data_IF_195003764138
#
_entry.id   IF_195003764138
#
_cell.length_a   1.000
_cell.length_b   1.000
_cell.length_c   1.000
_cell.angle_alpha   90.00
_cell.angle_beta   90.00
_cell.angle_gamma   90.00
#
_symmetry.space_group_name_H-M   'P 1'
#
loop_
_entity.id
_entity.type
_entity.pdbx_description
1 polymer ?
#
# COMPACT_ATOMS: atom_id res chain seq x y z
N UNK A 1 5.94 -31.80 -12.44
CA UNK A 1 7.38 -30.91 -12.40
C UNK A 1 7.73 -29.94 -14.21
N UNK A 2 7.55 -29.08 -13.78
CA UNK A 2 8.24 -27.59 -14.72
C UNK A 2 8.15 -26.55 -14.38
N UNK A 3 9.04 -26.37 -13.79
CA UNK A 3 9.63 -24.46 -13.50
C UNK A 3 9.71 -23.53 -14.86
N UNK A 4 8.94 -22.29 -14.22
CA UNK A 4 9.39 -21.35 -15.12
C UNK A 4 8.85 -20.00 -14.17
N UNK A 5 10.42 -19.52 -14.01
CA UNK A 5 10.70 -17.89 -13.79
C UNK A 5 10.09 -16.86 -14.51
N UNK A 6 9.35 -15.36 -13.76
CA UNK A 6 9.79 -14.37 -14.77
C UNK A 6 10.23 -13.32 -13.99
N UNK A 7 11.37 -12.47 -13.90
CA UNK A 7 11.70 -11.86 -13.36
C UNK A 7 11.57 -10.90 -14.84
N UNK A 8 10.90 -9.55 -14.47
CA UNK A 8 11.52 -8.33 -14.93
C UNK A 8 10.05 -7.09 -15.12
N UNK A 9 10.26 -6.27 -14.49
CA UNK A 9 10.48 -4.64 -14.92
C UNK A 9 10.71 -3.36 -14.08
N UNK A 10 12.03 -2.83 -13.89
CA UNK A 10 12.17 -1.60 -13.48
C UNK A 10 11.26 -0.87 -14.55
N UNK A 11 11.45 0.64 -13.90
CA UNK A 11 12.21 1.46 -14.33
C UNK A 11 13.05 2.51 -13.34
N UNK A 12 13.87 3.15 -13.78
CA UNK A 12 14.45 4.18 -13.99
C UNK A 12 14.09 5.32 -13.49
N UNK A 13 14.02 6.49 -12.97
CA UNK A 13 14.42 7.92 -12.96
C UNK A 13 14.87 8.95 -11.77
N UNK A 14 16.16 9.12 -11.48
CA UNK A 14 16.44 10.57 -11.86
C UNK A 14 16.80 11.14 -10.47
N UNK A 15 17.85 11.49 -10.07
CA UNK A 15 18.18 12.44 -8.91
C UNK A 15 17.55 13.64 -9.07
N UNK A 16 17.52 14.78 -8.18
CA UNK A 16 17.19 16.00 -7.93
C UNK A 16 17.09 16.77 -6.48
N UNK A 17 17.98 17.54 -5.55
CA UNK A 17 17.33 18.43 -4.78
C UNK A 17 17.76 17.85 -3.33
N UNK A 18 18.92 17.56 -2.61
CA UNK A 18 19.51 18.06 -1.71
C UNK A 18 18.42 19.39 -0.42
N UNK A 19 18.74 18.56 0.78
CA UNK A 19 19.08 19.55 1.74
C UNK A 19 17.51 20.04 3.00
N UNK A 20 17.32 19.66 3.78
CA UNK A 20 18.44 19.61 5.17
C UNK A 20 17.94 19.28 6.53
N UNK A 21 18.86 19.24 7.14
CA UNK A 21 18.49 18.36 8.92
C UNK A 21 18.37 16.70 8.85
N UNK A 22 18.36 15.60 9.81
CA UNK A 22 19.15 16.06 10.74
C UNK A 22 19.92 14.49 10.56
N UNK A 23 21.41 14.31 10.53
CA UNK A 23 22.27 13.31 10.65
C UNK A 23 23.26 13.99 11.48
N UNK A 24 23.47 13.58 13.22
CA UNK A 24 24.61 13.52 13.94
C UNK A 24 24.38 12.42 14.60
N UNK A 25 25.57 11.60 14.31
CA UNK A 25 26.08 10.82 15.15
C UNK A 25 26.46 9.43 14.58
N UNK A 26 27.43 9.47 14.13
CA UNK A 26 28.50 8.25 13.92
C UNK A 26 29.66 8.47 13.24
N UNK A 27 30.97 8.47 13.62
CA UNK A 27 32.31 8.33 13.37
C UNK A 27 33.12 9.78 13.44
N UNK A 28 33.74 9.50 14.25
CA UNK A 28 34.88 10.31 14.37
C UNK A 28 35.77 9.69 15.65
N UNK A 29 36.94 9.21 16.14
CA UNK A 29 37.74 8.71 14.89
C UNK A 29 38.94 7.76 15.48
N UNK A 30 39.48 7.01 13.94
CA UNK A 30 40.36 6.05 14.47
C UNK A 30 41.78 6.40 14.18
N UNK A 31 42.82 7.31 14.58
CA UNK A 31 44.05 7.02 14.08
C UNK A 31 44.31 7.88 15.59
N UNK A 32 45.43 7.33 16.60
CA UNK A 32 46.64 7.38 17.64
C UNK A 32 47.02 6.37 18.55
N UNK A 33 48.29 6.34 18.28
CA UNK A 33 49.19 5.85 19.51
C UNK A 33 48.76 4.66 20.07
N UNK A 34 49.71 3.31 19.82
CA UNK A 34 50.18 2.22 21.04
C UNK A 34 50.84 2.58 21.81
N UNK A 35 50.47 2.75 23.38
CA UNK A 35 51.52 2.61 24.54
C UNK A 35 50.63 3.08 25.66
N UNK A 36 50.49 2.17 26.88
CA UNK A 36 50.36 2.76 28.27
C UNK A 36 48.73 2.25 28.25
N UNK A 37 48.23 1.50 28.50
CA UNK A 37 48.34 0.51 29.96
C UNK A 37 47.65 -0.62 30.02
N UNK A 38 48.83 -1.24 30.80
CA UNK A 38 49.19 -2.72 31.31
C UNK A 38 48.13 -2.89 32.57
N UNK A 39 47.36 -2.24 32.96
CA UNK A 39 47.02 -2.10 34.03
C UNK A 39 46.11 -3.25 34.62
N UNK A 40 44.98 -4.28 33.46
CA UNK A 40 44.31 -5.09 34.10
C UNK A 40 44.94 -6.20 33.91
N UNK A 41 46.28 -6.95 33.74
CA UNK A 41 47.12 -7.84 33.87
C UNK A 41 47.67 -7.53 34.87
N UNK A 42 48.01 -6.94 35.87
CA UNK A 42 48.85 -6.44 36.99
C UNK A 42 48.11 -7.30 38.39
N UNK A 43 46.71 -7.51 38.24
CA UNK A 43 45.80 -7.82 39.43
C UNK A 43 45.97 -9.26 39.59
N UNK A 44 45.67 -10.01 38.42
CA UNK A 44 45.77 -11.50 38.40
C UNK A 44 47.17 -11.89 38.64
N UNK A 45 48.14 -11.69 38.18
CA UNK A 45 49.77 -11.98 38.66
C UNK A 45 50.12 -11.23 40.03
N UNK A 46 49.79 -10.42 40.53
CA UNK A 46 50.15 -10.23 41.52
C UNK A 46 49.22 -11.04 43.09
N UNK A 47 48.10 -11.95 42.44
CA UNK A 47 47.35 -12.73 43.71
C UNK A 47 48.02 -13.96 43.21
N UNK A 48 48.42 -14.39 42.22
CA UNK A 48 49.26 -15.81 41.59
C UNK A 48 50.61 -15.20 42.27
N UNK A 49 51.60 -14.43 42.33
CA UNK A 49 52.87 -14.25 42.56
C UNK A 49 52.95 -14.54 44.32
N UNK A 50 52.04 -13.85 44.58
CA UNK A 50 51.52 -13.52 46.36
C UNK A 50 51.51 -15.01 46.49
N UNK A 51 50.85 -15.79 46.42
CA UNK A 51 50.28 -17.02 46.65
C UNK A 51 51.53 -18.17 46.48
N UNK A 52 52.28 -17.95 45.44
CA UNK A 52 53.53 -18.87 44.81
C UNK A 52 54.43 -18.24 46.14
N UNK A 53 54.44 -17.08 46.41
CA UNK A 53 55.44 -16.52 47.06
C UNK A 53 55.78 -16.99 48.93
N UNK A 54 54.02 -16.99 49.27
CA UNK A 54 53.86 -17.91 50.61
C UNK A 54 54.00 -19.55 50.78
N UNK A 55 53.77 -20.08 49.66
CA UNK A 55 54.29 -21.60 49.91
C UNK A 55 55.27 -21.77 49.01
N UNK A 56 56.66 -21.12 48.34
CA UNK A 56 58.16 -21.31 48.23
C UNK A 56 58.30 -20.80 49.94
N UNK A 57 58.14 -20.14 50.38
CA UNK A 57 58.82 -19.64 52.06
C UNK A 57 58.39 -20.36 53.19
N UNK A 58 57.64 -21.27 52.93
CA UNK A 58 57.46 -22.06 54.19
C UNK A 58 57.94 -23.82 53.88
N UNK A 59 58.28 -24.38 52.85
CA UNK A 59 58.75 -25.24 53.20
C UNK A 59 60.51 -25.71 52.76
N UNK A 60 61.07 -24.98 53.18
CA UNK A 60 62.31 -25.08 53.53
C UNK A 60 62.55 -24.44 54.97
N UNK A 61 61.66 -24.32 55.69
CA UNK A 61 61.59 -24.03 57.09
C UNK A 61 61.12 -25.38 57.93
N UNK A 62 60.42 -25.96 57.39
CA UNK A 62 60.07 -27.18 58.26
C UNK A 62 61.28 -28.05 58.17
N UNK A 63 62.06 -28.41 57.04
CA UNK A 63 62.95 -29.18 56.85
C UNK A 63 64.11 -28.97 57.33
N UNK A 64 64.96 -27.18 58.15
CA UNK A 64 65.89 -27.19 58.65
C UNK A 64 65.59 -27.14 60.56
N UNK A 65 64.76 -26.92 60.62
CA UNK A 65 64.32 -27.71 62.05
C UNK A 65 63.95 -29.21 62.49
N UNK A 66 64.06 -30.08 61.59
CA UNK A 66 63.95 -31.11 61.53
C UNK A 66 65.50 -31.88 61.26
N UNK A 67 66.58 -31.25 61.63
CA UNK A 67 68.25 -31.68 61.21
C UNK A 67 69.27 -31.57 62.75
N UNK A 68 68.24 -30.88 63.39
CA UNK A 68 69.44 -30.25 64.95
C UNK A 68 68.84 -31.10 66.05
N UNK A 69 68.62 -31.91 66.55
CA UNK A 69 68.99 -32.44 67.65
C UNK A 69 69.11 -33.86 67.62
N UNK A 70 70.19 -34.16 67.47
CA UNK A 70 70.93 -35.58 67.84
C UNK A 70 71.18 -35.76 69.24
N UNK A 71 70.89 -36.85 69.75
CA UNK A 71 71.95 -36.94 71.13
C UNK A 71 70.22 -36.80 72.45
N UNK A 72 69.55 -37.27 72.57
CA UNK A 72 68.72 -38.35 73.66
C UNK A 72 68.48 -39.81 73.36
N UNK A 73 68.83 -40.75 74.56
CA UNK A 73 68.88 -42.19 74.55
C UNK A 73 67.77 -43.05 73.61
N UNK A 74 68.18 -43.85 73.79
CA UNK A 74 66.77 -45.32 73.09
C UNK A 74 66.33 -45.86 74.16
N UNK A 75 65.07 -44.46 74.23
CA UNK A 75 63.75 -45.02 75.00
C UNK A 75 62.75 -45.90 73.99
N UNK A 76 62.30 -47.04 74.32
CA UNK A 76 61.82 -47.83 73.82
C UNK A 76 60.65 -47.02 73.23
N UNK A 77 60.41 -47.04 71.59
CA UNK A 77 59.49 -46.44 70.89
C UNK A 77 58.30 -47.31 71.31
N UNK A 78 57.06 -47.27 71.60
CA UNK A 78 55.74 -48.33 71.68
C UNK A 78 55.25 -47.78 70.36
N UNK A 79 55.07 -49.25 69.67
CA UNK A 79 54.68 -49.24 68.49
C UNK A 79 52.98 -48.92 68.30
N UNK A 80 52.27 -48.74 69.57
CA UNK A 80 50.99 -48.63 70.11
C UNK A 80 50.44 -47.02 69.47
N UNK A 81 51.49 -46.26 69.95
CA UNK A 81 51.50 -44.88 69.84
C UNK A 81 50.83 -43.65 68.24
N UNK A 82 51.77 -44.87 67.37
CA UNK A 82 51.41 -44.41 65.55
C UNK A 82 50.41 -45.04 64.96
N UNK A 83 50.39 -46.30 65.53
CA UNK A 83 49.21 -46.55 65.02
C UNK A 83 47.46 -45.93 65.28
N UNK A 84 47.38 -45.51 66.80
CA UNK A 84 46.65 -44.88 67.21
C UNK A 84 46.82 -43.02 66.84
N UNK A 85 47.88 -42.77 66.34
CA UNK A 85 48.13 -41.32 65.38
C UNK A 85 47.44 -41.79 63.59
N UNK A 86 47.82 -42.81 63.30
CA UNK A 86 47.36 -43.19 61.58
C UNK A 86 45.94 -43.41 61.96
N UNK A 87 45.29 -43.87 62.94
CA UNK A 87 43.59 -44.16 62.39
C UNK A 87 43.11 -42.12 63.03
N UNK A 88 43.97 -41.88 63.95
CA UNK A 88 43.26 -40.35 64.13
C UNK A 88 43.13 -39.46 62.92
N UNK A 89 44.58 -39.76 62.12
CA UNK A 89 44.45 -39.53 60.73
C UNK A 89 43.74 -39.59 59.57
N UNK A 90 43.25 -41.07 59.91
CA UNK A 90 42.58 -41.60 58.94
C UNK A 90 40.83 -41.13 59.00
N UNK A 91 40.42 -41.31 60.24
CA UNK A 91 39.12 -40.30 60.53
C UNK A 91 39.52 -39.18 60.31
N UNK A 92 39.91 -38.48 60.70
CA UNK A 92 40.26 -37.06 60.32
C UNK A 92 40.40 -36.58 58.62
N UNK A 93 40.94 -37.36 58.02
CA UNK A 93 40.89 -37.34 56.45
C UNK A 93 39.19 -37.96 56.05
N UNK A 94 38.64 -38.76 56.59
CA UNK A 94 37.49 -39.21 56.25
C UNK A 94 36.53 -37.96 56.16
N UNK A 95 36.55 -37.66 57.75
CA UNK A 95 35.50 -36.30 58.23
C UNK A 95 35.60 -35.10 57.11
N UNK A 96 37.14 -34.95 57.11
CA UNK A 96 37.13 -33.69 55.87
C UNK A 96 37.00 -34.48 54.49
N UNK A 97 36.97 -35.22 53.97
CA UNK A 97 36.15 -36.07 52.55
C UNK A 97 34.62 -35.32 53.05
N UNK A 98 33.82 -36.17 54.10
CA UNK A 98 32.59 -35.60 54.09
C UNK A 98 32.07 -34.71 54.25
N UNK A 99 32.74 -33.42 55.02
CA UNK A 99 32.77 -32.22 54.34
C UNK A 99 32.89 -31.47 53.71
N UNK A 100 33.96 -32.16 52.25
CA UNK A 100 34.12 -31.24 51.50
C UNK A 100 32.91 -31.70 50.30
N UNK A 101 32.90 -33.42 50.24
CA UNK A 101 31.12 -33.01 49.75
C UNK A 101 30.13 -32.81 50.05
N UNK A 102 29.84 -32.16 51.65
CA UNK A 102 28.78 -31.61 51.89
C UNK A 102 28.70 -29.92 51.25
N UNK A 103 29.75 -29.61 51.13
CA UNK A 103 30.27 -28.03 50.47
C UNK A 103 29.95 -28.43 49.03
N UNK A 104 30.62 -29.07 48.37
CA UNK A 104 30.45 -29.53 46.80
C UNK A 104 29.10 -29.82 46.26
N UNK A 105 28.35 -30.49 46.93
CA UNK A 105 27.01 -30.23 46.93
C UNK A 105 26.25 -28.92 46.97
N UNK A 106 26.99 -28.45 48.00
CA UNK A 106 25.42 -27.15 48.13
C UNK A 106 26.43 -26.19 47.33
N UNK A 107 27.56 -25.98 46.76
CA UNK A 107 27.84 -25.14 46.01
C UNK A 107 27.29 -25.67 44.53
N UNK A 108 27.29 -26.95 44.08
CA UNK A 108 26.90 -27.45 42.69
C UNK A 108 25.06 -26.79 42.95
N UNK A 109 24.40 -26.78 44.10
CA UNK A 109 22.89 -26.55 44.29
C UNK A 109 22.97 -25.01 44.32
N UNK A 110 23.59 -24.19 44.96
CA UNK A 110 23.77 -22.68 44.24
C UNK A 110 24.05 -22.45 43.34
N UNK A 111 24.74 -23.18 42.63
CA UNK A 111 25.27 -22.75 41.16
C UNK A 111 23.95 -23.45 39.96
N UNK A 112 23.24 -24.20 40.41
CA UNK A 112 22.22 -24.46 39.49
C UNK A 112 20.87 -23.71 39.98
N UNK A 113 20.89 -22.84 40.58
CA UNK A 113 19.72 -22.01 41.74
C UNK A 113 19.98 -21.05 41.04
N UNK A 114 21.61 -20.25 40.71
CA UNK A 114 21.71 -19.51 39.99
C UNK A 114 21.47 -19.24 38.61
N UNK A 115 22.00 -20.40 37.80
CA UNK A 115 21.76 -20.57 36.53
C UNK A 115 20.26 -21.15 36.25
N UNK A 116 19.25 -20.61 36.98
CA UNK A 116 17.63 -21.15 36.90
C UNK A 116 17.08 -19.66 37.06
N UNK A 117 17.68 -18.85 38.22
CA UNK A 117 17.30 -17.44 38.45
C UNK A 117 17.53 -16.75 37.03
N UNK A 118 18.71 -16.92 36.23
CA UNK A 118 19.08 -16.00 35.57
C UNK A 118 18.46 -16.15 34.09
N UNK A 119 17.93 -17.60 34.11
CA UNK A 119 17.14 -18.26 32.73
C UNK A 119 15.72 -17.52 33.03
N UNK A 120 15.06 -17.62 34.28
CA UNK A 120 13.88 -16.84 34.39
C UNK A 120 14.00 -15.57 34.53
N UNK A 121 14.71 -14.92 34.74
CA UNK A 121 15.01 -13.38 34.12
C UNK A 121 15.05 -12.85 32.42
N UNK A 122 15.73 -13.72 32.29
CA UNK A 122 15.78 -13.46 30.79
C UNK A 122 14.72 -14.01 30.07
N UNK A 123 13.81 -14.77 30.33
CA UNK A 123 12.53 -14.82 30.46
C UNK A 123 11.00 -13.74 30.84
N UNK A 124 11.57 -13.49 31.70
CA UNK A 124 10.71 -11.88 31.90
C UNK A 124 10.96 -10.49 31.19
N UNK A 125 12.16 -10.36 31.05
CA UNK A 125 13.12 -9.75 30.26
C UNK A 125 12.15 -9.25 29.02
N UNK A 126 12.11 -10.90 27.80
CA UNK A 126 11.98 -11.41 26.99
C UNK A 126 10.41 -11.34 27.16
N UNK A 127 9.57 -11.59 27.84
CA UNK A 127 8.26 -11.10 27.97
C UNK A 127 7.69 -9.75 28.04
N UNK A 128 8.50 -8.98 28.94
CA UNK A 128 7.99 -7.67 28.88
C UNK A 128 8.22 -7.05 27.42
N UNK A 129 9.17 -7.27 27.19
CA UNK A 129 9.53 -6.68 25.50
C UNK A 129 8.22 -6.91 24.69
N UNK A 130 7.79 -8.13 24.75
CA UNK A 130 6.92 -8.73 24.22
C UNK A 130 5.01 -8.13 24.37
N UNK A 131 5.15 -8.18 25.55
CA UNK A 131 4.17 -7.05 26.29
C UNK A 131 4.02 -5.68 25.45
N UNK A 132 5.14 -5.05 25.26
CA UNK A 132 5.30 -3.93 25.11
C UNK A 132 4.75 -3.94 23.54
N UNK A 133 5.50 -4.55 22.35
CA UNK A 133 4.89 -4.61 21.21
C UNK A 133 3.12 -4.80 21.64
N UNK A 134 2.89 -5.85 21.93
CA UNK A 134 1.85 -5.96 22.28
C UNK A 134 0.51 -5.01 22.14
N UNK A 135 0.97 -4.16 23.45
CA UNK A 135 0.13 -2.78 23.71
C UNK A 135 1.07 -1.86 22.59
N UNK A 136 1.73 -1.70 21.95
CA UNK A 136 2.25 -0.79 20.22
C UNK A 136 0.85 -1.43 19.44
N UNK A 137 0.89 -2.66 19.46
CA UNK A 137 -0.16 -2.99 18.41
C UNK A 137 -1.60 -2.87 18.30
N UNK A 138 -1.72 -2.96 19.79
CA UNK A 138 -3.53 -2.96 20.24
C UNK A 138 -3.77 -1.48 19.83
N UNK A 139 -2.89 -0.50 20.05
CA UNK A 139 -2.96 0.99 20.22
C UNK A 139 -2.90 1.15 18.40
N UNK A 140 -1.98 0.31 17.61
CA UNK A 140 -2.13 0.88 15.96
C UNK A 140 -3.83 0.33 16.15
N UNK A 141 -3.92 -0.77 16.49
CA UNK A 141 -5.05 -1.43 15.77
C UNK A 141 -6.20 -0.77 16.23
N UNK A 142 -6.26 0.26 17.46
CA UNK A 142 -7.52 1.12 17.91
C UNK A 142 -7.46 2.53 17.01
N UNK A 143 -6.44 3.35 16.08
CA UNK A 143 -6.03 3.98 15.54
C UNK A 143 -7.29 3.40 14.41
N UNK A 144 -6.21 2.32 13.83
CA UNK A 144 -7.09 2.09 12.56
C UNK A 144 -8.32 1.65 12.75
N UNK A 145 -9.04 0.82 14.02
CA UNK A 145 -10.79 0.89 14.19
C UNK A 145 -11.21 2.25 13.65
N UNK A 146 -10.67 3.39 14.18
CA UNK A 146 -11.23 4.82 14.76
C UNK A 146 -10.89 5.16 12.54
N UNK A 147 -10.15 5.40 12.13
CA UNK A 147 -10.15 5.69 10.47
C UNK A 147 -11.12 4.88 9.87
N UNK A 148 -10.98 3.78 10.09
CA UNK A 148 -12.43 2.68 9.30
C UNK A 148 -13.53 3.19 9.63
N UNK A 149 -14.25 3.57 11.00
CA UNK A 149 -14.82 4.42 11.54
C UNK A 149 -15.57 5.36 10.77
N UNK A 150 -14.25 5.99 10.45
CA UNK A 150 -14.89 7.57 9.59
C UNK A 150 -15.04 7.38 8.54
N UNK A 151 -14.48 6.30 7.65
CA UNK A 151 -14.34 6.05 6.72
C UNK A 151 -15.58 5.59 6.54
N UNK A 152 -16.42 4.93 6.84
CA UNK A 152 -17.68 4.28 7.21
C UNK A 152 -18.86 5.23 7.20
N UNK A 153 -18.40 6.48 8.18
CA UNK A 153 -18.99 7.30 7.76
C UNK A 153 -19.63 8.69 6.76
N UNK A 154 -18.38 8.45 6.36
CA UNK A 154 -18.09 9.46 4.58
C UNK A 154 -18.79 8.60 3.69
N UNK A 155 -18.14 7.36 3.29
CA UNK A 155 -19.07 6.47 2.86
C UNK A 155 -20.86 6.62 3.09
N UNK A 156 -21.04 6.51 4.01
CA UNK A 156 -22.43 6.88 3.93
C UNK A 156 -23.09 8.00 3.34
N UNK A 157 -22.34 8.91 4.30
CA UNK A 157 -22.92 10.50 3.65
C UNK A 157 -22.82 10.36 1.97
N UNK A 158 -21.59 9.95 1.21
CA UNK A 158 -21.52 10.07 0.19
C UNK A 158 -22.80 9.09 -0.46
N UNK A 159 -23.21 8.00 -0.20
CA UNK A 159 -24.14 7.66 -0.78
C UNK A 159 -25.02 8.17 -0.88
N UNK A 160 -25.67 8.73 0.53
CA UNK A 160 -27.11 9.56 0.60
C UNK A 160 -26.79 10.21 -0.92
N UNK A 161 -25.79 11.08 -0.87
CA UNK A 161 -25.15 12.95 -1.81
C UNK A 161 -25.54 12.00 -3.38
N UNK A 162 -24.83 10.41 -3.96
CA UNK A 162 -24.96 10.13 -5.12
C UNK A 162 -26.47 10.02 -5.67
N UNK A 163 -27.71 10.01 -5.28
CA UNK A 163 -28.98 9.31 -5.90
C UNK A 163 -29.50 11.01 -6.08
N UNK A 164 -29.47 12.02 -4.98
CA UNK A 164 -29.72 13.27 -5.52
C UNK A 164 -29.26 13.96 -6.50
N UNK A 165 -28.04 13.49 -6.93
CA UNK A 165 -26.89 13.75 -7.87
C UNK A 165 -27.38 13.55 -9.49
N UNK A 166 -27.52 12.19 -9.19
CA UNK A 166 -27.80 11.05 -10.48
C UNK A 166 -29.00 11.81 -10.83
N UNK A 167 -30.11 12.31 -10.24
CA UNK A 167 -31.84 12.36 -10.63
C UNK A 167 -31.56 13.94 -11.33
N UNK A 168 -30.82 15.04 -10.91
CA UNK A 168 -30.15 16.17 -11.20
C UNK A 168 -29.74 15.99 -12.69
N UNK A 169 -28.39 14.99 -12.35
CA UNK A 169 -27.96 14.62 -14.05
C UNK A 169 -29.10 14.35 -14.90
N UNK A 170 -29.88 13.38 -14.67
CA UNK A 170 -31.17 12.87 -15.65
C UNK A 170 -31.92 14.10 -16.03
N UNK A 171 -32.32 14.93 -15.03
CA UNK A 171 -32.65 15.97 -14.95
C UNK A 171 -32.28 17.06 -16.75
N UNK A 172 -31.33 17.13 -16.10
CA UNK A 172 -30.39 17.86 -17.37
C UNK A 172 -30.20 17.84 -18.71
N UNK A 173 -29.89 15.82 -18.64
CA UNK A 173 -30.43 15.14 -19.87
C UNK A 173 -31.42 15.17 -20.70
N UNK A 174 -32.44 15.42 -20.31
CA UNK A 174 -33.85 15.68 -20.31
C UNK A 174 -34.19 16.87 -21.06
N UNK A 175 -33.80 18.00 -20.15
CA UNK A 175 -33.97 19.53 -20.40
C UNK A 175 -32.93 19.58 -21.89
N UNK A 176 -31.62 18.84 -21.82
CA UNK A 176 -30.54 19.16 -23.18
C UNK A 176 -31.39 17.95 -24.46
N UNK A 177 -31.97 16.89 -24.24
CA UNK A 177 -32.77 16.36 -25.35
C UNK A 177 -33.73 17.30 -26.07
N UNK A 178 -34.28 18.49 -24.88
CA UNK A 178 -35.66 19.56 -25.65
C UNK A 178 -34.86 20.78 -26.55
N UNK A 179 -33.74 21.17 -26.00
CA UNK A 179 -32.62 21.88 -26.81
C UNK A 179 -32.04 21.78 -27.74
N UNK A 180 -31.92 20.35 -28.27
CA UNK A 180 -31.11 19.68 -29.07
C UNK A 180 -31.31 19.47 -30.48
N UNK A 181 -31.20 18.90 -31.59
CA UNK A 181 -31.66 17.93 -32.78
C UNK A 181 -32.62 17.25 -32.84
N UNK A 182 -33.64 17.11 -33.41
CA UNK A 182 -34.82 16.47 -33.05
C UNK A 182 -34.50 15.07 -33.59
N UNK A 183 -33.71 14.29 -33.05
CA UNK A 183 -33.30 12.98 -33.83
C UNK A 183 -33.59 11.47 -32.41
N UNK A 184 -34.09 10.27 -33.44
CA UNK A 184 -34.31 9.52 -32.16
C UNK A 184 -34.96 10.00 -31.01
N UNK A 185 -35.75 10.99 -31.10
CA UNK A 185 -36.17 11.79 -29.62
C UNK A 185 -36.85 10.60 -29.13
N UNK A 186 -38.01 9.76 -29.22
CA UNK A 186 -38.55 8.73 -28.57
C UNK A 186 -37.71 7.77 -27.71
N UNK A 187 -36.64 7.64 -28.67
CA UNK A 187 -35.77 6.25 -27.67
C UNK A 187 -35.01 7.09 -26.94
N UNK A 188 -34.52 8.06 -27.14
CA UNK A 188 -33.73 8.86 -25.84
C UNK A 188 -34.43 9.11 -24.92
N UNK A 189 -35.86 9.37 -24.82
CA UNK A 189 -36.23 9.83 -23.91
C UNK A 189 -36.91 8.14 -23.38
N UNK A 190 -36.83 7.53 -23.96
CA UNK A 190 -37.35 6.20 -23.24
C UNK A 190 -36.22 5.35 -22.48
N UNK A 191 -34.78 5.77 -23.25
CA UNK A 191 -33.68 5.35 -22.28
C UNK A 191 -33.44 5.98 -20.52
N UNK A 192 -34.03 7.84 -20.84
CA UNK A 192 -33.61 8.17 -19.54
C UNK A 192 -34.78 7.51 -18.56
N UNK A 193 -36.05 7.74 -19.11
CA UNK A 193 -37.25 6.97 -18.20
C UNK A 193 -37.08 5.85 -17.79
N UNK A 194 -36.01 5.05 -18.32
CA UNK A 194 -35.91 3.18 -17.73
C UNK A 194 -34.95 3.56 -17.09
N UNK A 195 -34.08 4.68 -17.25
CA UNK A 195 -32.62 5.02 -16.16
C UNK A 195 -33.45 5.53 -14.75
N UNK A 196 -34.39 6.36 -15.20
CA UNK A 196 -35.12 7.05 -14.15
C UNK A 196 -36.24 5.99 -13.03
N UNK A 197 -36.66 4.87 -13.69
CA UNK A 197 -37.43 4.06 -12.74
C UNK A 197 -36.57 3.28 -12.06
N UNK A 198 -35.25 2.55 -12.81
CA UNK A 198 -34.00 2.56 -11.54
C UNK A 198 -33.75 2.78 -10.62
N UNK A 199 -33.83 3.87 -10.53
CA UNK A 199 -33.11 4.89 -9.50
C UNK A 199 -34.49 4.86 -8.05
N UNK A 200 -35.42 4.59 -8.11
CA UNK A 200 -36.42 4.43 -7.18
C UNK A 200 -36.26 2.68 -6.99
N UNK A 201 -35.61 1.86 -7.45
CA UNK A 201 -35.51 0.64 -7.54
C UNK A 201 -34.47 -0.30 -6.01
N UNK A 202 -35.35 -0.72 -5.47
CA UNK A 202 -34.23 -1.46 -4.09
C UNK A 202 -33.04 -2.28 -4.80
N UNK A 203 -33.17 -3.09 -6.34
CA UNK A 203 -32.61 -3.64 -6.46
C UNK A 203 -31.25 -3.62 -7.10
N UNK A 204 -31.62 -2.19 -7.45
CA UNK A 204 -29.44 -1.87 -7.55
C UNK A 204 -28.96 -0.58 -6.43
N UNK A 205 -28.00 -0.88 -5.63
CA UNK A 205 -27.15 -0.09 -5.29
C UNK A 205 -27.34 1.18 -5.55
N UNK A 206 -26.61 2.24 -5.05
CA UNK A 206 -26.55 3.79 -5.10
C UNK A 206 -25.12 4.10 -6.41
N UNK A 207 -24.45 3.12 -6.53
CA UNK A 207 -23.24 2.95 -7.34
C UNK A 207 -23.75 2.28 -8.64
N UNK A 208 -24.37 1.59 -8.52
CA UNK A 208 -25.13 0.88 -9.84
C UNK A 208 -25.43 2.13 -10.59
N UNK A 209 -26.67 2.64 -9.89
CA UNK A 209 -27.24 3.61 -10.25
C UNK A 209 -26.77 4.51 -11.01
N UNK A 210 -25.61 5.42 -9.91
CA UNK A 210 -24.97 5.97 -10.73
C UNK A 210 -24.26 6.42 -12.08
N UNK A 211 -23.83 4.21 -12.24
CA UNK A 211 -23.19 4.33 -13.38
C UNK A 211 -23.96 4.31 -14.43
N UNK A 212 -25.34 4.07 -14.58
CA UNK A 212 -25.83 3.56 -15.46
C UNK A 212 -26.87 5.41 -16.04
N UNK A 213 -26.39 6.17 -15.11
CA UNK A 213 -26.43 7.66 -15.18
C UNK A 213 -25.56 8.06 -16.15
N UNK A 214 -24.42 7.20 -15.80
CA UNK A 214 -22.86 7.93 -16.46
C UNK A 214 -23.14 7.17 -18.13
N UNK A 215 -23.20 5.95 -17.84
CA UNK A 215 -23.34 5.19 -19.65
C UNK A 215 -24.54 5.83 -20.16
N UNK A 216 -25.22 6.60 -20.02
CA UNK A 216 -26.36 7.46 -20.64
C UNK A 216 -26.18 8.55 -21.27
N UNK A 217 -25.10 9.26 -20.26
CA UNK A 217 -24.30 10.21 -20.85
C UNK A 217 -23.41 9.90 -21.36
N UNK A 218 -22.33 8.84 -21.63
CA UNK A 218 -21.37 8.49 -22.43
C UNK A 218 -22.10 8.07 -23.82
N UNK A 219 -23.18 7.47 -24.18
CA UNK A 219 -24.02 7.08 -25.56
C UNK A 219 -24.33 8.46 -25.53
N UNK A 220 -24.81 9.44 -25.23
CA UNK A 220 -25.37 10.93 -25.38
C UNK A 220 -23.95 11.78 -25.92
N UNK A 221 -22.82 11.73 -25.29
CA UNK A 221 -21.57 12.04 -25.89
C UNK A 221 -20.94 11.80 -26.95
N UNK A 222 -21.66 10.55 -27.45
CA UNK A 222 -20.91 9.20 -28.60
C UNK A 222 -21.88 10.43 -29.95
N UNK A 223 -23.12 10.92 -29.53
CA UNK A 223 -23.80 11.50 -30.59
C UNK A 223 -23.03 12.93 -31.70
N UNK A 224 -22.35 13.33 -29.88
CA UNK A 224 -21.21 14.12 -30.42
C UNK A 224 -21.07 14.03 -31.24
N UNK A 225 -20.14 12.84 -31.72
CA UNK A 225 -18.67 12.95 -32.68
C UNK A 225 -19.14 11.78 -33.72
N UNK A 226 -20.85 10.96 -33.55
CA UNK A 226 -20.86 10.18 -34.42
C UNK A 226 -20.90 10.62 -35.84
N UNK A 227 -21.20 10.06 -37.18
CA UNK A 227 -22.25 10.48 -38.67
C UNK A 227 -22.74 9.37 -38.31
N UNK A 228 -24.34 9.41 -38.69
CA UNK A 228 -25.55 8.34 -38.53
C UNK A 228 -26.39 9.01 -40.04
N UNK A 229 -26.76 7.98 -40.45
CA UNK A 229 -28.36 8.63 -41.49
C UNK A 229 -29.38 7.51 -40.99
N UNK A 230 -30.27 7.60 -41.26
CA UNK A 230 -31.51 6.80 -41.41
C UNK A 230 -32.74 7.10 -42.18
N UNK A 231 -33.75 6.44 -43.03
CA UNK A 231 -34.41 6.99 -43.92
C UNK A 231 -35.89 7.19 -43.18
N UNK A 232 -36.46 7.87 -43.60
CA UNK A 232 -37.70 8.62 -42.98
C UNK A 232 -39.04 9.60 -43.89
N UNK A 233 -39.57 9.71 -43.79
CA UNK A 233 -40.49 11.14 -44.72
C UNK A 233 -40.31 12.09 -43.47
N UNK A 234 -40.45 13.52 -44.57
CA UNK A 234 -40.13 15.12 -44.64
C UNK A 234 -41.38 15.59 -44.69
N UNK A 235 -42.26 15.85 -44.09
CA UNK A 235 -43.66 17.10 -44.91
C UNK A 235 -42.88 17.98 -44.89
N UNK A 236 -42.93 18.76 -46.28
CA UNK A 236 -42.23 20.17 -46.97
C UNK A 236 -43.28 20.37 -48.25
N UNK A 237 -43.84 21.33 -47.65
CA UNK A 237 -44.80 22.35 -48.44
C UNK A 237 -45.95 21.68 -48.54
N UNK A 238 -46.63 20.56 -47.41
CA UNK A 238 -47.75 20.18 -46.88
C UNK A 238 -47.45 18.88 -47.72
N UNK A 239 -46.84 18.39 -48.34
CA UNK A 239 -46.51 17.05 -49.10
C UNK A 239 -45.29 15.82 -48.31
N UNK A 240 -45.55 15.07 -47.95
CA UNK A 240 -44.39 13.82 -47.15
C UNK A 240 -44.30 13.41 -48.29
N UNK A 241 -42.56 13.21 -48.47
CA UNK A 241 -42.01 13.30 -49.28
C UNK A 241 -40.83 11.95 -48.19
N UNK A 242 -40.42 10.72 -48.84
CA UNK A 242 -39.86 9.74 -48.62
C UNK A 242 -38.14 10.64 -48.84
N UNK A 243 -37.35 10.21 -47.88
CA UNK A 243 -35.76 10.09 -47.77
C UNK A 243 -34.93 9.93 -47.29
N UNK A 244 -33.26 10.58 -47.15
CA UNK A 244 -32.40 9.94 -46.20
C UNK A 244 -32.46 11.27 -44.97
N UNK A 245 -32.47 11.59 -43.96
CA UNK A 245 -31.95 11.79 -42.85
C UNK A 245 -30.71 11.50 -42.68
N UNK A 246 -29.55 12.95 -42.54
CA UNK A 246 -28.39 12.59 -42.17
C UNK A 246 -27.89 13.56 -41.01
N UNK A 247 -27.30 13.08 -40.02
CA UNK A 247 -26.56 13.38 -38.68
C UNK A 247 -25.22 13.40 -38.70
N UNK A 248 -25.03 14.63 -38.27
CA UNK A 248 -23.38 14.65 -38.07
C UNK A 248 -23.23 15.79 -36.96
N UNK A 249 -22.46 14.40 -35.88
CA UNK A 249 -22.39 14.60 -34.70
C UNK A 249 -23.89 15.28 -33.98
N UNK A 250 -23.56 16.75 -33.49
CA UNK A 250 -24.90 17.62 -32.68
C UNK A 250 -24.49 18.85 -33.77
N UNK A 251 -24.09 18.61 -34.50
CA UNK A 251 -23.65 20.37 -35.79
C UNK A 251 -24.58 20.31 -36.57
N UNK A 252 -25.03 19.18 -37.36
CA UNK A 252 -25.65 19.20 -38.31
C UNK A 252 -26.80 18.09 -38.33
N UNK A 253 -27.91 18.56 -39.04
CA UNK A 253 -29.18 17.60 -39.38
C UNK A 253 -30.04 18.02 -40.44
N UNK A 254 -29.71 17.11 -41.33
CA UNK A 254 -29.29 17.06 -42.77
C UNK A 254 -31.09 16.09 -43.14
N UNK A 255 -31.77 16.76 -44.26
CA UNK A 255 -32.89 15.66 -45.04
C UNK A 255 -32.71 15.85 -46.20
N UNK A 256 -32.54 14.96 -46.83
CA UNK A 256 -32.25 14.75 -48.81
C UNK A 256 -33.64 13.98 -49.28
N UNK A 257 -34.25 14.23 -50.16
CA UNK A 257 -35.04 13.39 -50.86
C UNK A 257 -34.12 12.40 -51.44
N UNK A 258 -35.45 11.52 -51.54
CA UNK A 258 -34.61 9.75 -52.71
C UNK A 258 -34.27 10.41 -54.01
N UNK A 259 -35.05 11.29 -54.36
CA UNK A 259 -33.94 11.69 -55.84
C UNK A 259 -33.08 12.72 -55.79
N UNK A 260 -32.78 13.58 -54.78
CA UNK A 260 -31.93 14.29 -54.74
C UNK A 260 -32.31 15.50 -54.97
N UNK A 261 -33.26 16.30 -55.24
CA UNK A 261 -33.87 17.49 -56.00
C UNK A 261 -33.46 18.30 -54.68
N UNK A 262 -34.10 17.78 -53.41
CA UNK A 262 -34.35 18.91 -52.22
C UNK A 262 -33.59 18.42 -51.14
N UNK A 263 -32.86 19.06 -50.83
CA UNK A 263 -31.96 19.09 -48.91
C UNK A 263 -32.18 20.28 -48.65
N UNK A 264 -33.11 19.76 -47.24
CA UNK A 264 -32.82 20.43 -45.90
C UNK A 264 -32.10 20.44 -45.32
N UNK A 265 -31.85 21.53 -44.21
CA UNK A 265 -31.32 21.75 -43.07
C UNK A 265 -32.05 21.91 -41.56
N UNK A 266 -31.95 21.31 -40.60
CA UNK A 266 -32.58 21.67 -39.49
C UNK A 266 -31.99 23.13 -38.64
N UNK A 267 -32.77 23.70 -38.60
CA UNK A 267 -32.41 25.15 -38.39
C UNK A 267 -33.15 25.29 -36.28
N UNK A 268 -31.79 25.44 -35.80
CA UNK A 268 -31.85 24.93 -34.16
C UNK A 268 -32.46 26.10 -33.99
N UNK A 269 -32.19 27.66 -34.32
CA UNK A 269 -32.89 28.87 -33.71
C UNK A 269 -34.62 28.77 -33.76
N UNK A 270 -34.80 28.43 -35.04
CA UNK A 270 -36.48 28.85 -35.56
C UNK A 270 -36.91 27.26 -35.33
N UNK A 271 -36.41 26.03 -35.19
CA UNK A 271 -36.63 24.98 -34.80
C UNK A 271 -37.44 24.55 -36.47
N UNK A 272 -36.96 24.77 -37.40
CA UNK A 272 -37.61 24.25 -38.61
C UNK A 272 -36.48 23.85 -39.94
N UNK A 273 -36.99 23.09 -40.66
CA UNK A 273 -36.33 22.75 -41.84
C UNK A 273 -36.35 23.86 -42.58
N UNK A 274 -35.15 24.20 -43.44
CA UNK A 274 -34.85 25.00 -44.44
C UNK A 274 -33.97 24.57 -45.35
N UNK A 275 -34.30 25.02 -46.93
CA UNK A 275 -33.62 24.63 -47.69
C UNK A 275 -32.58 25.06 -47.87
N UNK A 276 -31.42 24.15 -48.68
CA UNK A 276 -30.11 24.68 -48.94
C UNK A 276 -30.21 24.51 -50.02
N UNK A 277 -29.29 25.42 -50.65
CA UNK A 277 -28.73 25.57 -52.54
C UNK A 277 -28.44 24.59 -52.99
N UNK A 278 -28.99 23.85 -53.70
CA UNK A 278 -28.57 22.53 -54.49
C UNK A 278 -27.74 22.84 -54.96
N UNK A 279 -26.96 23.72 -55.39
CA UNK A 279 -25.61 23.63 -56.19
C UNK A 279 -24.17 23.58 -55.56
N UNK A 280 -24.43 24.09 -54.18
CA UNK A 280 -23.39 23.87 -53.18
C UNK A 280 -23.63 22.94 -52.61
N UNK A 281 -24.98 22.01 -51.73
CA UNK A 281 -24.61 21.01 -50.82
C UNK A 281 -25.63 19.89 -50.89
N UNK A 282 -26.01 19.62 -52.34
CA UNK A 282 -26.90 18.34 -53.03
C UNK A 282 -25.94 17.19 -52.61
N UNK A 283 -24.44 17.14 -53.69
CA UNK A 283 -23.52 16.34 -53.65
C UNK A 283 -22.66 16.23 -52.29
N UNK A 284 -22.61 16.91 -51.64
CA UNK A 284 -21.44 16.65 -50.21
C UNK A 284 -22.22 16.47 -49.70
N UNK A 285 -23.48 16.07 -49.38
CA UNK A 285 -24.49 15.56 -48.27
C UNK A 285 -25.09 14.41 -48.80
N UNK A 286 -25.23 13.97 -49.96
CA UNK A 286 -24.68 12.81 -51.15
C UNK A 286 -23.91 11.73 -50.46
N UNK A 287 -22.69 12.44 -50.47
CA UNK A 287 -21.26 11.97 -50.43
C UNK A 287 -21.45 11.29 -48.73
N UNK A 288 -21.43 12.57 -48.08
CA UNK A 288 -21.76 12.34 -46.68
C UNK A 288 -22.82 11.00 -45.74
N UNK A 289 -24.21 11.06 -47.09
CA UNK A 289 -24.78 9.53 -46.71
C UNK A 289 -24.13 8.52 -46.83
N UNK A 290 -23.21 9.03 -47.95
CA UNK A 290 -22.82 7.07 -48.30
C UNK A 290 -21.44 6.72 -47.76
N UNK A 291 -20.85 7.90 -47.36
CA UNK A 291 -19.69 7.34 -45.84
C UNK A 291 -20.34 7.30 -44.49
N UNK A 292 -21.76 7.41 -44.08
CA UNK A 292 -22.57 7.18 -42.95
C UNK A 292 -22.85 5.65 -43.39
N UNK A 293 -23.38 5.43 -44.42
CA UNK A 293 -23.80 4.21 -44.86
C UNK A 293 -22.36 3.14 -45.01
N UNK A 294 -21.08 3.16 -44.75
CA UNK A 294 -20.39 3.13 -45.17
C UNK A 294 -19.79 2.57 -46.79
N UNK A 295 -20.53 2.75 -47.46
CA UNK A 295 -20.25 2.47 -48.89
C UNK A 295 -19.23 3.74 -49.76
N UNK A 296 -18.56 4.29 -48.71
CA UNK A 296 -17.44 5.62 -48.84
C UNK A 296 -16.16 5.61 -47.71
N UNK A 297 -15.03 6.18 -48.21
CA UNK A 297 -14.27 6.20 -47.90
C UNK A 297 -14.60 8.03 -46.74
N UNK A 298 -14.04 7.97 -45.68
CA UNK A 298 -14.21 9.21 -44.91
C UNK A 298 -13.94 10.09 -45.62
N UNK A 299 -14.34 11.73 -45.70
CA UNK A 299 -13.66 12.61 -46.68
C UNK A 299 -14.26 13.47 -45.51
N UNK A 300 -13.65 14.59 -46.07
CA UNK A 300 -14.12 16.47 -46.02
C UNK A 300 -15.14 16.62 -46.42
N UNK A 301 -16.36 16.93 -45.48
CA UNK A 301 -17.74 17.00 -46.35
C UNK A 301 -17.97 18.88 -46.04
N UNK A 302 -18.53 19.50 -46.60
CA UNK A 302 -18.90 21.06 -46.26
C UNK A 302 -20.58 20.97 -45.92
N UNK A 303 -20.33 21.60 -44.27
CA UNK A 303 -20.92 21.56 -43.61
C UNK A 303 -22.26 22.81 -43.51
N UNK A 304 -23.37 23.28 -43.64
CA UNK A 304 -23.78 24.39 -43.46
C UNK A 304 -24.68 24.70 -42.18
N UNK A 305 -23.23 25.47 -41.69
CA UNK A 305 -23.04 25.79 -40.23
C UNK A 305 -24.05 26.93 -39.97
N UNK A 306 -25.29 27.46 -39.21
CA UNK A 306 -25.05 28.71 -38.80
C UNK A 306 -23.99 29.46 -38.07
N UNK A 307 -23.68 30.77 -38.65
CA UNK A 307 -22.62 31.26 -37.40
C UNK A 307 -23.45 31.67 -36.54
N UNK A 308 -22.52 31.80 -35.08
CA UNK A 308 -22.60 32.24 -33.90
C UNK A 308 -23.15 34.18 -34.31
N UNK A 309 -24.27 34.85 -33.52
CA UNK A 309 -24.68 36.20 -34.05
C UNK A 309 -23.59 37.23 -33.25
N UNK A 310 -22.76 36.83 -32.64
CA UNK A 310 -21.81 37.49 -31.82
C UNK A 310 -20.09 37.57 -32.31
N UNK A 311 -20.27 37.59 -33.52
CA UNK A 311 -19.05 37.97 -34.05
C UNK A 311 -18.84 39.15 -34.48
N UNK A 312 -18.94 40.28 -33.96
CA UNK A 312 -19.08 41.80 -33.96
C UNK A 312 -17.46 42.10 -34.35
N UNK A 313 -17.47 42.29 -35.87
CA UNK A 313 -15.66 42.48 -35.90
C UNK A 313 -15.59 43.65 -35.46
N UNK A 314 -13.99 42.99 -34.48
CA UNK A 314 -13.17 44.36 -34.00
C UNK A 314 -12.84 44.84 -34.53
N UNK A 315 -13.19 46.29 -34.55
CA UNK A 315 -12.47 47.59 -35.33
C UNK A 315 -11.26 47.79 -35.38
#
# INVERSE_FOLDING_TARGET
MKEIDLYAMAPECRAGEIDHKVKQHYVMGRSGSSTIDSERSISSVNILISRMMVFLALVPTVVLMLVLTTFIDPAEVEAAELDTLLKAGADKTAAAQAAQRRIDQTAEQTDDLLRQFQLVNKQIEGLQVYNAQLARQVENQRRTVTEIKQSIQNAALMERQITPLSLTMLNALEQFLGLDLPFRTQERQLSIEQVRKNMDSPRFSAAEKFRQVLELYDIESEYGITIEQFDGVLEVDGQERQGTFLRIGRVAFLYQSGDQALTEVWNKTTHQWQALPARDYRRAVADAIRMAKKQAPLDMIKLPVSAPANSEPAS
#
